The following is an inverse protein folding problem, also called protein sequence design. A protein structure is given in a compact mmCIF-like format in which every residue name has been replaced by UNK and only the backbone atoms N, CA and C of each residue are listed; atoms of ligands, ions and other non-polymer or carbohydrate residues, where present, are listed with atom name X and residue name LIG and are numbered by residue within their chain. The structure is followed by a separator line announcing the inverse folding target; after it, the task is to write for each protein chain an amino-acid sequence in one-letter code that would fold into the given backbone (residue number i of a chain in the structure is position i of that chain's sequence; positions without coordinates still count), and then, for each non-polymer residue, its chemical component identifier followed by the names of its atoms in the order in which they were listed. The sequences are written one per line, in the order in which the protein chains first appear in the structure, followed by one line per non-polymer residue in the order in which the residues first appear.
data_IF_904817606108
#
_entry.id   IF_904817606108
#
_cell.length_a   1.000
_cell.length_b   1.000
_cell.length_c   1.000
_cell.angle_alpha   90.00
_cell.angle_beta   90.00
_cell.angle_gamma   90.00
#
_symmetry.space_group_name_H-M   'P 1'
#
loop_
_entity.id
_entity.type
_entity.pdbx_description
1 polymer ?
#
# COMPACT_ATOMS: atom_id res chain seq x y z
N UNK A 1 -7.00 0.07 11.80
CA UNK A 1 -6.78 1.78 11.40
C UNK A 1 -5.25 1.62 11.40
N UNK A 2 -4.40 1.60 11.24
CA UNK A 2 -2.62 1.76 11.06
C UNK A 2 -2.17 2.84 10.98
N UNK A 3 -2.68 4.12 9.62
CA UNK A 3 -2.19 4.98 10.16
C UNK A 3 -3.00 5.83 9.43
N UNK A 4 -3.97 7.04 9.86
CA UNK A 4 -4.87 7.78 10.09
C UNK A 4 -4.96 9.31 9.24
N UNK A 5 -5.35 10.49 9.60
CA UNK A 5 -5.03 11.78 9.16
C UNK A 5 -4.85 12.38 11.12
N UNK A 6 -4.98 11.71 11.75
CA UNK A 6 -4.62 11.63 13.26
C UNK A 6 -3.78 10.90 13.70
N UNK A 7 -2.43 11.81 13.76
CA UNK A 7 -1.48 10.94 14.20
C UNK A 7 -0.97 10.64 15.38
N UNK A 8 -1.54 9.02 15.76
CA UNK A 8 -1.30 8.85 17.43
C UNK A 8 -0.35 7.46 17.24
N UNK A 9 -0.48 6.86 16.22
CA UNK A 9 0.76 5.83 15.99
C UNK A 9 2.17 6.30 14.87
N UNK A 10 2.92 6.65 15.88
CA UNK A 10 4.34 7.29 14.86
C UNK A 10 4.67 5.99 14.21
N UNK A 11 4.76 4.85 15.20
CA UNK A 11 5.69 3.46 14.58
C UNK A 11 4.80 2.81 13.55
N UNK A 12 2.87 3.02 13.59
CA UNK A 12 2.36 2.16 12.36
C UNK A 12 2.78 3.12 10.92
N UNK A 13 2.91 4.57 11.05
CA UNK A 13 2.83 5.55 10.10
C UNK A 13 4.45 5.31 9.54
N UNK A 14 5.47 5.04 9.95
CA UNK A 14 6.80 5.20 9.78
C UNK A 14 6.88 3.65 8.91
N UNK A 15 6.09 2.31 9.28
CA UNK A 15 5.94 1.75 9.05
C UNK A 15 5.25 1.43 7.45
N UNK A 16 4.70 2.20 7.50
CA UNK A 16 3.57 2.45 6.38
C UNK A 16 4.19 2.80 5.15
N UNK A 17 5.22 4.14 5.80
CA UNK A 17 6.19 5.13 4.65
C UNK A 17 7.14 3.53 4.33
N UNK A 18 7.81 2.76 4.79
CA UNK A 18 8.95 2.17 4.59
C UNK A 18 8.40 0.90 3.64
N UNK A 19 7.17 0.49 3.89
CA UNK A 19 6.41 -0.61 3.24
C UNK A 19 5.89 0.05 1.34
N UNK A 20 5.62 1.51 1.39
CA UNK A 20 5.66 2.05 0.33
C UNK A 20 6.31 2.30 -0.57
N UNK A 21 7.32 2.61 -0.25
CA UNK A 21 9.10 3.28 -0.52
C UNK A 21 10.01 2.18 -0.81
N UNK A 22 9.42 0.74 0.04
CA UNK A 22 10.11 -0.34 -0.01
C UNK A 22 9.84 -1.44 -1.14
N UNK A 23 10.80 -2.60 -1.22
CA UNK A 23 10.66 -3.11 -2.26
C UNK A 23 9.07 -4.32 -1.82
N UNK A 24 7.99 -4.74 -3.04
CA UNK A 24 6.96 -5.68 -2.39
C UNK A 24 7.17 -6.34 -1.35
N UNK A 25 8.33 -7.68 -1.54
CA UNK A 25 8.79 -8.67 -0.37
C UNK A 25 8.45 -7.75 1.58
N UNK A 26 9.50 -6.61 1.34
CA UNK A 26 9.60 -5.67 2.58
C UNK A 26 8.09 -5.49 2.94
N UNK A 27 7.48 -4.61 2.05
CA UNK A 27 5.95 -4.39 2.34
C UNK A 27 5.19 -5.87 2.53
N UNK A 28 4.98 -6.58 2.04
CA UNK A 28 4.36 -8.04 2.34
C UNK A 28 4.91 -8.54 3.48
N UNK A 29 5.91 -8.39 4.25
CA UNK A 29 6.59 -8.43 5.72
C UNK A 29 5.55 -7.93 6.39
N UNK A 30 5.83 -6.60 6.30
CA UNK A 30 4.78 -5.39 7.33
C UNK A 30 3.65 -5.86 7.19
N UNK A 31 2.89 -5.81 5.95
CA UNK A 31 1.27 -6.16 6.33
C UNK A 31 0.70 -7.42 6.55
N UNK A 32 1.63 -8.25 6.62
CA UNK A 32 1.41 -9.62 7.44
C UNK A 32 1.52 -9.75 8.68
N UNK A 33 2.82 -8.89 9.13
CA UNK A 33 3.20 -8.74 10.55
C UNK A 33 2.28 -8.02 11.16
N UNK A 34 1.59 -6.92 10.36
CA UNK A 34 0.47 -5.69 11.18
C UNK A 34 -0.70 -6.56 11.00
N UNK A 35 -1.15 -7.76 10.68
CA UNK A 35 -2.59 -8.60 10.59
C UNK A 35 -3.27 -7.41 9.65
N UNK A 36 -2.30 -6.93 8.62
CA UNK A 36 -3.14 -6.01 7.44
C UNK A 36 -4.06 -6.64 6.48
N UNK A 37 -5.11 -6.54 6.22
CA UNK A 37 -6.22 -7.17 5.49
C UNK A 37 -6.60 -6.67 4.20
N UNK A 38 -6.21 -5.80 4.52
CA UNK A 38 -6.65 -4.53 3.16
C UNK A 38 -5.69 -3.71 2.95
N UNK A 39 -5.35 -3.34 1.45
CA UNK A 39 -4.19 -2.10 0.99
C UNK A 39 -5.26 -1.33 0.01
N UNK A 40 -5.19 0.24 0.38
CA UNK A 40 -6.01 0.76 -0.02
C UNK A 40 -5.03 2.13 -1.01
N UNK A 41 -5.42 2.06 -2.76
CA UNK A 41 -4.66 2.88 -3.48
C UNK A 41 -5.52 3.96 -3.67
N UNK A 42 -4.97 5.28 -3.13
CA UNK A 42 -5.78 6.66 -3.74
C UNK A 42 -5.13 6.89 -5.40
N UNK A 43 -5.07 7.05 -6.45
CA UNK A 43 -4.01 7.45 -7.41
C UNK A 43 -4.31 9.07 -7.28
N UNK A 44 -5.62 9.47 -6.97
CA UNK A 44 -5.72 11.03 -6.78
C UNK A 44 -5.28 11.79 -5.52
N UNK A 45 -4.25 10.85 -4.50
CA UNK A 45 -4.03 11.49 -3.81
C UNK A 45 -2.31 12.20 -3.87
N UNK A 46 -1.86 13.10 -3.42
CA UNK A 46 -0.85 13.89 -3.63
C UNK A 46 0.13 13.16 -2.89
N UNK A 47 0.34 12.62 -1.55
CA UNK A 47 1.27 11.79 -0.64
C UNK A 47 1.56 10.49 -1.79
N UNK A 48 0.90 9.65 -2.08
CA UNK A 48 0.75 8.93 -3.17
C UNK A 48 1.52 8.56 -4.11
N UNK A 49 1.60 10.16 -4.86
CA UNK A 49 2.40 10.55 -6.00
C UNK A 49 3.49 10.48 -5.37
N UNK A 50 4.21 11.76 -4.61
CA UNK A 50 4.73 12.24 -3.72
C UNK A 50 5.69 10.87 -3.55
N UNK A 51 5.35 10.37 -2.58
CA UNK A 51 5.94 8.55 -2.26
C UNK A 51 6.34 7.70 -3.41
N UNK A 52 5.58 7.42 -4.68
CA UNK A 52 5.99 6.58 -5.59
C UNK A 52 7.37 7.36 -6.63
N UNK A 53 7.35 8.69 -6.22
CA UNK A 53 8.33 9.56 -6.65
C UNK A 53 9.69 9.39 -5.70
N UNK A 54 9.48 9.43 -4.49
CA UNK A 54 10.97 8.96 -4.01
C UNK A 54 10.90 7.72 -4.04
N UNK A 55 10.26 6.72 -4.92
CA UNK A 55 10.82 5.46 -4.62
C UNK A 55 10.11 4.82 -5.68
N UNK A 56 10.44 5.39 -7.50
CA UNK A 56 9.99 4.69 -8.36
C UNK A 56 10.20 3.19 -8.26
N UNK A 57 10.92 2.96 -8.12
CA UNK A 57 10.72 1.28 -8.38
C UNK A 57 10.41 0.52 -6.56
N UNK A 58 10.06 1.09 -5.70
CA UNK A 58 9.06 0.83 -4.86
C UNK A 58 7.52 0.29 -5.07
N UNK A 59 7.35 -0.41 -3.98
CA UNK A 59 5.74 -1.34 -3.85
C UNK A 59 4.58 -0.50 -4.21
N UNK A 60 4.82 1.02 -3.74
CA UNK A 60 3.57 1.88 -4.18
C UNK A 60 3.87 2.39 -5.41
N UNK A 61 4.61 2.35 -6.34
CA UNK A 61 5.41 2.71 -7.53
C UNK A 61 4.64 1.54 -8.32
N UNK A 62 5.01 0.54 -8.01
CA UNK A 62 4.86 -0.84 -8.51
C UNK A 62 3.07 -0.66 -8.86
N UNK A 63 2.62 -0.92 -7.89
CA UNK A 63 1.13 -0.77 -7.07
C UNK A 63 0.26 0.37 -8.18
N UNK A 64 0.63 1.40 -8.37
CA UNK A 64 0.60 2.37 -9.33
C UNK A 64 0.74 2.08 -10.68
N UNK A 65 1.54 1.37 -11.30
CA UNK A 65 2.10 0.99 -12.46
C UNK A 65 0.82 -0.66 -13.17
N UNK A 66 0.02 -0.31 -12.04
CA UNK A 66 -0.66 -1.95 -12.13
C UNK A 66 0.53 -3.19 -12.06
N UNK A 67 1.22 -2.74 -11.16
CA UNK A 67 1.83 -4.38 -11.37
C UNK A 67 1.29 -4.64 -9.42
N UNK A 68 0.67 -5.67 -9.79
CA UNK A 68 -0.05 -6.15 -8.64
C UNK A 68 0.82 -7.40 -8.16
N UNK A 69 1.73 -7.29 -6.67
CA UNK A 69 2.13 -8.80 -6.30
C UNK A 69 1.13 -9.63 -6.65
N UNK A 70 1.98 -11.18 -6.60
CA UNK A 70 0.88 -12.13 -6.23
C UNK A 70 -0.08 -12.37 -4.64
N UNK A 71 0.48 -11.61 -4.00
CA UNK A 71 0.26 -11.65 -2.34
C UNK A 71 -1.45 -10.86 -2.13
N UNK A 72 -1.18 -10.21 -3.19
CA UNK A 72 -2.25 -9.39 -3.00
C UNK A 72 -3.55 -9.83 -4.08
N UNK A 73 -4.91 -9.54 -3.78
CA UNK A 73 -5.85 -9.68 -5.32
C UNK A 73 -6.78 -8.45 -4.87
N UNK A 74 -7.28 -8.10 -6.04
CA UNK A 74 -8.32 -7.17 -6.24
C UNK A 74 -9.35 -7.22 -5.65
N UNK A 75 -9.98 -5.69 -5.41
CA UNK A 75 -11.11 -5.71 -5.04
C UNK A 75 -12.06 -5.48 -5.84
N UNK A 76 -12.97 -6.38 -6.40
CA UNK A 76 -14.22 -6.52 -7.31
C UNK A 76 -14.34 -5.09 -7.48
N UNK A 77 -14.66 -4.34 -8.48
CA UNK A 77 -15.81 -2.88 -8.82
C UNK A 77 -14.95 -2.20 -8.41
N UNK A 78 -13.44 -1.88 -7.53
CA UNK A 78 -12.72 -0.59 -7.40
C UNK A 78 -11.51 -0.55 -8.34
N UNK A 79 -11.33 -1.30 -9.47
CA UNK A 79 -10.53 -1.68 -10.08
C UNK A 79 -10.79 -0.05 -11.30
N UNK A 80 -9.52 0.73 -11.67
CA UNK A 80 -9.39 2.07 -11.89
C UNK A 80 -10.92 3.17 -11.32
N UNK A 81 -11.00 2.71 -10.16
CA UNK A 81 -12.12 3.87 -9.77
C UNK A 81 -10.83 4.82 -9.13
N UNK A 82 -11.16 5.80 -8.40
CA UNK A 82 -10.61 6.93 -7.54
C UNK A 82 -9.34 5.92 -6.30
N UNK A 83 -10.44 5.73 -5.70
CA UNK A 83 -9.62 4.40 -4.54
C UNK A 83 -10.30 3.13 -4.97
N UNK A 84 -9.17 2.35 -4.85
CA UNK A 84 -8.17 0.82 -5.34
C UNK A 84 -8.42 0.16 -4.31
N UNK A 85 -8.92 -1.28 -3.65
CA UNK A 85 -8.53 -1.92 -2.84
C UNK A 85 -7.90 -3.23 -2.91
N UNK A 86 -6.99 -3.42 -2.51
CA UNK A 86 -6.45 -4.81 -2.71
C UNK A 86 -6.94 -5.97 -1.09
N UNK A 87 -7.17 -7.04 -1.26
CA UNK A 87 -6.79 -7.84 -0.42
C UNK A 87 -5.53 -8.37 0.03
N UNK A 88 -4.93 -8.95 1.11
CA UNK A 88 -4.08 -9.83 1.41
C UNK A 88 -4.85 -11.12 1.35
N UNK A 89 -3.88 -11.81 0.02
CA UNK A 89 -3.90 -13.02 0.26
C UNK A 89 -3.87 -13.98 2.04
N UNK A 90 -4.78 -14.44 2.24
CA UNK A 90 -4.58 -15.61 3.60
C UNK A 90 -3.58 -16.29 3.26
N UNK A 91 -2.88 -17.29 2.70
CA UNK A 91 -1.66 -17.82 2.30
C UNK A 91 -2.28 -19.59 2.82
#
# INVERSE_FOLDING_TARGET
MLAGPYHRNGEGNLLVLDAFTGTSTAAEAVVRGQHIGLVALCRGNSETRFLAGQSPDGFLAALIKGQVPSWLEPVAGTEGKALELYRVRTG
#
